data_IF_815853577065
#
_entry.id   IF_815853577065
#
_cell.length_a   1.000
_cell.length_b   1.000
_cell.length_c   1.000
_cell.angle_alpha   90.00
_cell.angle_beta   90.00
_cell.angle_gamma   90.00
#
_symmetry.space_group_name_H-M   'P 1'
#
loop_
_entity.id
_entity.type
_entity.pdbx_description
1 polymer ?
#
# COMPACT_ATOMS: atom_id res chain seq x y z
N UNK A 1 5.80 -12.55 16.29
CA UNK A 1 5.76 -12.37 14.79
C UNK A 1 5.75 -10.94 14.36
N UNK A 2 6.69 -10.32 13.54
CA UNK A 2 6.08 -8.96 13.17
C UNK A 2 6.50 -8.51 11.90
N UNK A 3 6.44 -7.71 11.24
CA UNK A 3 6.50 -7.10 10.03
C UNK A 3 7.53 -5.62 9.75
N UNK A 4 8.20 -5.68 9.27
CA UNK A 4 8.95 -4.21 9.39
C UNK A 4 8.12 -3.24 8.55
N UNK A 5 7.33 -3.23 7.25
CA UNK A 5 6.34 -2.16 7.16
C UNK A 5 4.67 -3.18 6.99
N UNK A 6 4.02 -2.57 7.42
CA UNK A 6 2.46 -2.67 7.63
C UNK A 6 1.93 -3.22 5.33
N UNK A 7 1.09 -3.59 4.99
CA UNK A 7 0.55 -3.57 4.17
C UNK A 7 -0.01 -2.72 3.42
N UNK A 8 0.43 -1.54 2.42
CA UNK A 8 0.02 -0.57 1.93
C UNK A 8 0.03 -0.41 0.61
N UNK A 9 -0.25 1.03 -0.11
CA UNK A 9 -0.11 1.37 -1.38
C UNK A 9 0.77 2.24 -1.11
N UNK A 10 1.79 3.39 -1.84
CA UNK A 10 1.94 4.50 -1.77
C UNK A 10 1.37 5.48 -2.44
N UNK A 11 0.76 7.02 -1.52
CA UNK A 11 0.29 7.52 -2.27
C UNK A 11 0.83 8.50 -3.09
N UNK A 12 2.11 8.64 -3.21
CA UNK A 12 3.06 8.83 -4.06
C UNK A 12 2.44 8.94 -5.55
N UNK A 13 3.55 9.69 -6.46
CA UNK A 13 3.31 9.37 -8.36
C UNK A 13 3.85 7.93 -8.20
N UNK A 14 5.26 7.76 -8.37
CA UNK A 14 6.11 7.06 -8.39
C UNK A 14 7.20 7.10 -7.01
N UNK A 15 7.42 5.26 -6.25
CA UNK A 15 8.58 5.64 -5.61
C UNK A 15 9.78 4.61 -6.22
N UNK A 16 10.87 5.10 -6.01
CA UNK A 16 12.23 4.24 -6.43
C UNK A 16 13.04 3.33 -5.29
N UNK A 17 13.22 2.67 -4.95
CA UNK A 17 13.26 1.76 -3.71
C UNK A 17 14.57 0.95 -4.07
N UNK A 18 15.75 1.95 -3.45
CA UNK A 18 17.15 1.12 -3.22
C UNK A 18 17.24 -0.10 -2.35
N UNK A 19 17.69 -1.12 -2.09
CA UNK A 19 18.13 -1.80 -0.88
C UNK A 19 19.36 -2.30 -1.03
N UNK A 20 20.02 -2.99 0.25
CA UNK A 20 21.33 -3.73 0.61
C UNK A 20 21.14 -5.03 0.14
N UNK A 21 20.91 -5.29 -0.75
CA UNK A 21 20.94 -7.40 -0.79
C UNK A 21 19.93 -7.97 0.10
N UNK A 22 19.50 -7.49 0.88
CA UNK A 22 18.40 -8.21 1.84
C UNK A 22 16.87 -8.51 1.54
N UNK A 23 16.30 -9.89 1.33
CA UNK A 23 15.16 -9.41 1.18
C UNK A 23 14.09 -9.34 1.78
N UNK A 24 12.90 -8.83 1.63
CA UNK A 24 11.79 -8.78 2.45
C UNK A 24 10.74 -7.54 1.58
N UNK A 25 10.83 -7.04 0.67
CA UNK A 25 10.12 -6.07 -0.08
C UNK A 25 8.90 -7.69 -0.62
N UNK A 26 7.86 -7.57 -0.44
CA UNK A 26 6.68 -8.77 -0.54
C UNK A 26 5.65 -7.65 -1.12
N UNK A 27 5.25 -7.95 -2.64
CA UNK A 27 3.91 -7.32 -3.19
C UNK A 27 2.66 -8.68 -3.08
N UNK A 28 1.38 -7.67 -2.92
CA UNK A 28 0.12 -9.00 -3.25
C UNK A 28 0.01 -8.54 -5.02
N UNK A 29 0.08 -9.66 -5.37
CA UNK A 29 -0.59 -9.90 -6.81
C UNK A 29 -0.99 -11.37 -6.97
N UNK A 30 -1.94 -10.91 -7.23
CA UNK A 30 -3.57 -12.24 -7.51
C UNK A 30 -3.76 -12.75 -6.72
N UNK A 31 -3.81 -11.90 -5.34
CA UNK A 31 -4.18 -12.32 -3.98
C UNK A 31 -3.14 -13.47 -3.38
N UNK A 32 -2.03 -13.50 -4.09
CA UNK A 32 -0.65 -13.58 -3.12
C UNK A 32 -0.13 -13.02 -2.77
N UNK A 33 0.81 -13.07 -1.67
CA UNK A 33 2.55 -12.25 -1.12
C UNK A 33 3.15 -13.07 -2.27
N UNK A 34 3.95 -11.97 -3.70
CA UNK A 34 5.21 -12.50 -3.72
C UNK A 34 6.40 -12.14 -3.32
N UNK A 35 7.62 -12.24 -2.92
CA UNK A 35 8.95 -11.98 -2.39
C UNK A 35 9.57 -11.57 -3.68
N UNK A 36 9.57 -10.13 -4.25
CA UNK A 36 10.64 -9.34 -4.54
C UNK A 36 12.04 -9.49 -4.80
N UNK A 37 12.73 -10.32 -5.78
CA UNK A 37 14.30 -10.78 -6.06
C UNK A 37 14.63 -9.59 -6.34
N UNK A 38 16.00 -10.06 -5.50
CA UNK A 38 17.63 -8.95 -5.15
C UNK A 38 17.83 -8.96 -6.43
N UNK A 39 17.62 -8.03 -7.45
CA UNK A 39 18.26 -7.85 -8.88
C UNK A 39 19.64 -6.88 -8.67
N UNK A 40 20.74 -7.52 -8.64
CA UNK A 40 22.02 -6.58 -8.61
C UNK A 40 21.91 -5.32 -9.73
N UNK A 41 22.52 -4.43 -9.25
CA UNK A 41 22.25 -2.78 -10.05
C UNK A 41 21.01 -2.62 -10.29
N UNK A 42 19.90 -2.94 -9.52
CA UNK A 42 18.55 -2.42 -9.78
C UNK A 42 18.37 -1.59 -9.28
N UNK A 43 16.91 -0.86 -9.36
CA UNK A 43 16.05 -0.05 -8.76
C UNK A 43 14.80 -0.41 -9.47
N UNK A 44 14.04 -1.02 -7.69
CA UNK A 44 12.93 -0.94 -7.72
C UNK A 44 11.83 0.19 -8.05
N UNK A 45 10.55 0.13 -8.95
CA UNK A 45 9.85 0.91 -9.28
C UNK A 45 8.53 0.72 -8.82
N UNK A 46 7.93 1.43 -8.34
CA UNK A 46 6.36 1.17 -7.11
C UNK A 46 5.07 2.44 -8.36
N UNK A 47 4.61 2.05 -8.95
CA UNK A 47 3.40 3.01 -9.39
C UNK A 47 2.49 3.63 -8.27
N UNK A 48 2.92 4.54 -7.53
CA UNK A 48 1.88 5.02 -6.36
C UNK A 48 0.01 5.37 -6.88
N UNK A 49 -0.43 5.91 -5.94
CA UNK A 49 -1.54 6.23 -5.52
C UNK A 49 -2.51 7.37 -6.64
N UNK A 50 -1.20 8.27 -7.12
CA UNK A 50 -1.57 9.70 -8.04
C UNK A 50 -1.13 9.27 -9.50
N UNK A 51 -1.04 8.17 -9.61
CA UNK A 51 -0.83 7.61 -10.68
C UNK A 51 -1.63 7.12 -11.43
N UNK A 52 -2.23 6.36 -10.45
CA UNK A 52 -3.30 5.60 -10.12
C UNK A 52 -4.56 5.72 -10.73
N UNK A 53 -4.73 7.01 -9.67
CA UNK A 53 -5.96 8.04 -10.18
C UNK A 53 -5.96 8.78 -10.97
N UNK A 54 -5.19 9.54 -11.53
CA UNK A 54 -4.64 9.89 -13.00
C UNK A 54 -4.99 9.14 -14.47
N UNK A 55 -4.25 7.95 -14.20
CA UNK A 55 -4.71 6.96 -15.35
C UNK A 55 -6.19 6.32 -15.26
N UNK A 56 -7.03 6.69 -14.38
CA UNK A 56 -8.23 6.55 -14.03
C UNK A 56 -8.00 4.59 -13.84
N UNK A 57 -6.98 4.09 -13.07
CA UNK A 57 -6.89 2.76 -12.93
C UNK A 57 -6.35 1.78 -14.12
N UNK A 58 -5.65 2.35 -14.51
CA UNK A 58 -4.73 2.01 -15.69
C UNK A 58 -3.83 1.18 -15.56
N UNK A 59 -2.63 2.08 -14.83
CA UNK A 59 -1.85 2.08 -14.09
C UNK A 59 -1.90 1.65 -12.40
N UNK A 60 -1.49 0.39 -11.85
CA UNK A 60 -1.96 -0.41 -10.57
C UNK A 60 -1.33 0.13 -9.24
N UNK A 61 -1.58 0.73 -8.60
CA UNK A 61 -0.83 1.12 -6.97
C UNK A 61 -0.99 0.19 -6.35
N UNK A 62 0.19 -1.11 -5.88
CA UNK A 62 -0.28 -2.22 -5.55
C UNK A 62 0.48 -2.34 -4.10
N UNK A 63 -0.52 -2.90 -3.59
CA UNK A 63 -0.40 -3.56 -2.02
C UNK A 63 1.12 -4.06 -1.66
N UNK A 64 1.61 -3.48 -1.34
CA UNK A 64 3.22 -4.33 -0.72
C UNK A 64 3.77 -4.03 1.04
N UNK A 65 4.56 -4.92 1.16
CA UNK A 65 4.80 -4.82 2.60
C UNK A 65 6.40 -5.50 3.14
N UNK A 66 6.37 -5.01 4.02
CA UNK A 66 8.27 -5.38 4.23
C UNK A 66 8.30 -6.24 5.45
N UNK A 67 8.97 -7.34 5.14
CA UNK A 67 9.27 -8.66 6.31
C UNK A 67 10.38 -8.39 7.10
N UNK A 68 10.91 -8.55 8.36
CA UNK A 68 11.85 -8.60 9.11
C UNK A 68 12.25 -9.89 8.95
N UNK A 69 13.73 -9.92 9.36
CA UNK A 69 14.06 -11.38 10.26
C UNK A 69 15.42 -11.67 10.70
N UNK A 70 15.79 -12.68 11.44
CA UNK A 70 16.71 -12.66 12.60
C UNK A 70 18.24 -12.49 12.02
N UNK A 71 18.36 -12.62 10.79
CA UNK A 71 19.59 -13.40 10.05
C UNK A 71 20.73 -12.12 9.64
N UNK A 72 20.10 -10.97 9.62
CA UNK A 72 20.53 -9.74 8.88
C UNK A 72 19.46 -8.95 8.81
N UNK A 73 20.31 -7.73 9.02
CA UNK A 73 19.85 -6.26 9.05
C UNK A 73 19.64 -5.74 7.49
N UNK A 74 18.00 -5.93 7.12
CA UNK A 74 17.44 -5.15 5.82
C UNK A 74 17.52 -3.79 5.99
N UNK A 75 18.36 -2.53 5.32
CA UNK A 75 18.05 -1.51 5.00
C UNK A 75 17.53 -1.26 3.64
N UNK A 76 16.53 -0.78 3.18
CA UNK A 76 16.27 0.05 2.01
C UNK A 76 16.09 1.61 2.16
N UNK A 77 16.45 2.31 1.15
CA UNK A 77 16.23 3.97 0.59
C UNK A 77 14.66 4.18 -0.06
N UNK A 78 13.86 4.47 0.20
CA UNK A 78 12.96 4.95 -0.48
C UNK A 78 12.63 6.18 -1.23
N UNK A 79 13.06 6.88 -2.27
CA UNK A 79 12.38 8.26 -2.36
C UNK A 79 10.98 8.33 -3.48
N UNK A 80 10.11 9.15 -2.70
CA UNK A 80 8.94 9.43 -3.09
C UNK A 80 8.58 10.81 -4.04
N UNK A 81 8.61 10.44 -5.20
CA UNK A 81 8.03 11.68 -6.24
C UNK A 81 6.40 11.90 -5.89
N UNK A 82 6.01 12.79 -4.86
CA UNK A 82 5.20 13.46 -4.62
C UNK A 82 4.37 15.00 -5.33
N UNK A 83 3.28 14.95 -5.62
CA UNK A 83 2.74 16.21 -6.46
C UNK A 83 2.41 17.15 -5.12
N UNK A 84 2.72 18.54 -5.71
CA UNK A 84 2.21 19.74 -4.55
C UNK A 84 1.07 19.47 -3.92
N UNK A 85 0.98 19.55 -2.01
CA UNK A 85 0.30 18.87 -1.32
C UNK A 85 -1.88 19.42 -1.41
N UNK A 86 -1.55 20.88 -1.73
CA UNK A 86 -2.55 21.60 -1.62
C UNK A 86 -2.99 21.95 -3.26
N UNK A 87 -1.87 22.10 -4.01
CA UNK A 87 -2.29 23.04 -5.34
C UNK A 87 -2.36 22.03 -6.50
N UNK A 88 -2.41 20.94 -6.28
CA UNK A 88 -2.71 20.15 -7.61
C UNK A 88 -4.60 19.15 -6.96
N UNK A 89 -5.40 19.31 -7.73
CA UNK A 89 -6.21 18.35 -7.40
C UNK A 89 -6.07 17.32 -8.52
N UNK A 90 -6.15 16.04 -7.65
CA UNK A 90 -6.17 14.74 -8.18
C UNK A 90 -7.44 14.29 -8.75
N UNK A 91 -7.48 13.72 -10.08
CA UNK A 91 -8.70 13.21 -10.43
C UNK A 91 -8.21 12.14 -11.78
N UNK A 92 -9.16 11.54 -12.37
CA UNK A 92 -8.99 10.87 -13.52
C UNK A 92 -9.01 12.10 -14.73
N UNK A 93 -7.66 12.07 -14.98
CA UNK A 93 -7.30 12.69 -16.51
C UNK A 93 -8.32 12.58 -17.65
N UNK A 94 -8.81 13.99 -18.08
CA UNK A 94 -9.81 13.42 -19.05
C UNK A 94 -9.80 12.82 -20.26
N UNK A 95 -8.80 12.49 -20.64
CA UNK A 95 -8.14 11.82 -21.72
C UNK A 95 -8.26 10.09 -21.35
N UNK A 96 -8.37 9.75 -20.21
CA UNK A 96 -8.53 8.37 -19.52
C UNK A 96 -10.10 8.23 -19.05
N UNK A 97 -11.15 8.63 -19.36
CA UNK A 97 -12.48 8.53 -19.52
C UNK A 97 -13.03 9.24 -20.16
N UNK A 98 -14.25 8.33 -20.68
CA UNK A 98 -15.22 8.24 -21.62
C UNK A 98 -16.29 7.46 -21.26
N UNK A 99 -17.41 7.22 -22.20
CA UNK A 99 -18.90 6.28 -22.00
C UNK A 99 -18.55 5.24 -21.50
N UNK A 100 -17.85 4.26 -22.09
CA UNK A 100 -17.82 2.98 -21.54
C UNK A 100 -16.14 2.79 -20.55
N UNK A 101 -15.67 3.68 -20.17
CA UNK A 101 -15.20 4.42 -18.38
C UNK A 101 -15.26 5.56 -17.86
N UNK A 102 -16.26 5.39 -17.07
CA UNK A 102 -16.41 6.64 -16.42
C UNK A 102 -15.34 6.78 -15.56
N UNK A 103 -15.46 8.16 -14.78
CA UNK A 103 -14.62 8.04 -13.44
C UNK A 103 -14.63 7.42 -12.78
N UNK A 104 -13.55 6.71 -12.36
CA UNK A 104 -13.91 5.57 -10.72
C UNK A 104 -13.03 6.15 -9.83
N UNK A 105 -12.47 7.66 -9.71
CA UNK A 105 -11.93 8.76 -8.87
C UNK A 105 -12.42 9.50 -8.40
N UNK A 106 -12.96 9.83 -7.18
CA UNK A 106 -13.18 11.56 -6.87
C UNK A 106 -12.56 12.01 -6.75
N UNK A 107 -12.72 13.48 -7.46
CA UNK A 107 -11.44 14.50 -7.22
C UNK A 107 -10.85 15.02 -5.96
N UNK A 108 -9.80 15.09 -5.41
CA UNK A 108 -9.05 15.47 -3.97
C UNK A 108 -7.48 15.93 -4.29
N UNK A 109 -7.45 16.64 -3.54
CA UNK A 109 -5.98 17.34 -3.02
C UNK A 109 -5.04 16.05 -2.61
N UNK A 110 -4.06 16.17 -2.96
CA UNK A 110 -2.43 14.84 -2.36
C UNK A 110 -2.56 15.15 -0.96
N UNK A 111 -2.74 16.04 -0.26
CA UNK A 111 -3.39 16.24 1.27
C UNK A 111 -4.73 15.58 1.80
N UNK A 112 -5.52 15.93 1.09
CA UNK A 112 -7.06 15.47 1.43
C UNK A 112 -6.54 13.95 0.83
N UNK A 113 -6.27 13.20 -0.27
CA UNK A 113 -6.23 11.90 -0.19
C UNK A 113 -5.45 11.07 0.56
N UNK A 114 -4.34 11.55 1.36
CA UNK A 114 -3.28 10.93 2.27
C UNK A 114 -4.29 11.24 3.50
N UNK A 115 -5.19 12.08 3.78
CA UNK A 115 -5.81 12.11 5.30
C UNK A 115 -7.11 11.05 4.92
N UNK A 116 -7.69 10.61 3.92
CA UNK A 116 -8.64 10.23 3.78
C UNK A 116 -8.36 8.49 3.85
N UNK A 117 -7.13 8.33 3.32
CA UNK A 117 -6.11 6.73 3.76
C UNK A 117 -6.16 6.40 5.02
N UNK A 118 -5.73 7.77 5.99
CA UNK A 118 -5.23 7.46 7.35
C UNK A 118 -6.55 7.42 8.16
N UNK A 119 -7.84 7.86 7.77
CA UNK A 119 -8.93 7.74 8.47
C UNK A 119 -9.32 6.56 8.08
N UNK A 120 -9.60 5.95 6.94
CA UNK A 120 -10.24 4.47 6.13
C UNK A 120 -9.35 3.47 7.09
N UNK A 121 -8.24 3.55 7.01
CA UNK A 121 -7.22 2.60 8.18
C UNK A 121 -7.43 2.82 9.72
N UNK A 122 -7.84 3.42 10.38
CA UNK A 122 -8.37 3.78 11.32
C UNK A 122 -9.90 3.39 11.62
N UNK A 123 -10.68 3.42 10.54
CA UNK A 123 -11.98 2.83 10.64
C UNK A 123 -12.13 1.17 10.82
N UNK A 124 -11.19 1.09 9.62
CA UNK A 124 -10.69 -0.57 9.29
C UNK A 124 -10.18 -1.65 10.90
N UNK A 125 -9.26 -0.75 11.37
CA UNK A 125 -8.53 -1.10 12.88
C UNK A 125 -9.62 -1.53 13.87
N UNK A 126 -10.53 -0.30 13.92
CA UNK A 126 -11.46 -0.25 15.32
C UNK A 126 -12.77 -1.37 14.78
N UNK A 127 -12.95 -1.53 13.50
CA UNK A 127 -13.87 -2.82 12.65
C UNK A 127 -13.06 -4.05 12.98
N UNK A 128 -11.83 -4.24 12.81
CA UNK A 128 -10.98 -5.73 13.47
C UNK A 128 -10.78 -5.62 14.89
N UNK A 129 -11.00 -4.35 15.79
CA UNK A 129 -11.00 -4.70 17.39
C UNK A 129 -12.41 -5.16 17.62
N UNK A 130 -13.14 -4.62 17.08
CA UNK A 130 -14.80 -5.15 17.51
C UNK A 130 -15.11 -6.46 17.67
N UNK A 131 -14.75 -7.39 15.85
CA UNK A 131 -14.69 -8.65 16.33
C UNK A 131 -13.69 -9.76 16.98
N UNK A 132 -13.57 -9.46 17.97
CA UNK A 132 -12.86 -10.25 18.35
C UNK A 132 -14.24 -11.00 19.47
N UNK A 133 -14.64 -12.12 19.10
CA UNK A 133 -15.31 -13.01 20.12
C UNK A 133 -14.60 -13.59 21.24
N UNK A 134 -14.29 -12.98 22.89
CA UNK A 134 -13.76 -13.61 23.43
C UNK A 134 -14.71 -15.44 23.85
N UNK A 135 -13.90 -16.40 22.94
CA UNK A 135 -14.62 -17.58 23.68
C UNK A 135 -13.98 -17.79 24.99
N UNK A 136 -14.60 -17.70 25.91
CA UNK A 136 -14.53 -18.34 27.31
C UNK A 136 -14.37 -19.36 27.03
N UNK A 137 -13.07 -20.26 27.30
CA UNK A 137 -13.02 -21.52 27.55
C UNK A 137 -14.24 -22.31 28.93
N UNK A 138 -15.22 -23.09 29.13
CA UNK A 138 -15.97 -23.51 29.68
C UNK A 138 -15.50 -25.24 29.67
N UNK A 139 -14.31 -24.80 31.03
CA UNK A 139 -13.91 -25.89 31.33
C UNK A 139 -14.61 -27.04 32.03
N UNK A 140 -15.22 -27.78 31.44
CA UNK A 140 -15.65 -29.27 32.55
C UNK A 140 -14.81 -30.04 32.52
N UNK A 141 -14.33 -30.08 33.67
CA UNK A 141 -13.98 -31.33 34.16
C UNK A 141 -14.83 -32.26 33.91
N UNK A 142 -13.89 -33.23 33.46
CA UNK A 142 -14.44 -34.91 33.35
C UNK A 142 -13.63 -35.54 34.63
N UNK A 143 -14.35 -36.58 35.35
CA UNK A 143 -13.76 -37.27 36.58
C UNK A 143 -12.54 -37.91 36.25
#
# INVERSE_FOLDING_TARGET
LALGVEAHTDVSALTFILHNMVPGLQVLYKGEWVTASCVPDSIILHVGDTIEILSNGMYKSVLHRGLVNRERVRVSWAVFCEPPKEKIVLKPLPETVGEDRPALFPPRTFAQHMKHKLFKKSDDEVHDEEGVVVVEHDDKSVE
#
